data_IF_585729590494
#
_entry.id   IF_585729590494
#
_cell.length_a   1.000
_cell.length_b   1.000
_cell.length_c   1.000
_cell.angle_alpha   90.00
_cell.angle_beta   90.00
_cell.angle_gamma   90.00
#
_symmetry.space_group_name_H-M   'P 1'
#
loop_
_entity.id
_entity.type
_entity.pdbx_description
1 polymer ?
#
# COMPACT_ATOMS: atom_id res chain seq x y z
N UNK A 1 11.68 -22.43 6.03
CA UNK A 1 10.94 -21.19 5.38
C UNK A 1 12.01 -20.08 5.51
N UNK A 2 12.13 -18.74 4.58
CA UNK A 2 12.67 -18.36 4.22
C UNK A 2 12.86 -16.91 5.97
N UNK A 3 11.68 -16.75 6.68
CA UNK A 3 11.55 -16.40 7.94
C UNK A 3 11.17 -17.37 8.82
N UNK A 4 11.68 -17.20 10.00
CA UNK A 4 11.61 -18.07 11.32
C UNK A 4 10.26 -17.61 11.58
N UNK A 5 9.34 -18.27 12.23
CA UNK A 5 8.15 -19.02 12.04
C UNK A 5 7.82 -17.61 13.44
N UNK A 6 8.64 -17.74 14.73
CA UNK A 6 8.16 -16.49 16.19
C UNK A 6 8.76 -15.58 15.54
N UNK A 7 9.61 -15.12 14.51
CA UNK A 7 9.82 -13.60 14.25
C UNK A 7 8.93 -13.42 13.44
N UNK A 8 8.28 -13.88 12.76
CA UNK A 8 6.81 -13.77 12.05
C UNK A 8 5.73 -13.53 12.72
N UNK A 9 5.20 -14.43 13.65
CA UNK A 9 4.18 -14.33 14.82
C UNK A 9 4.19 -12.97 15.74
N UNK A 10 5.51 -12.66 15.94
CA UNK A 10 5.99 -11.16 16.66
C UNK A 10 6.24 -10.18 15.95
N UNK A 11 6.14 -10.56 14.22
CA UNK A 11 5.74 -8.73 14.04
C UNK A 11 4.44 -8.38 13.85
N UNK A 12 4.71 -6.80 14.19
CA UNK A 12 3.60 -6.20 13.79
C UNK A 12 3.89 -5.08 12.91
N UNK A 13 2.86 -5.24 11.73
CA UNK A 13 3.00 -3.70 10.94
C UNK A 13 2.29 -2.51 11.20
N UNK A 14 2.60 -1.80 11.51
CA UNK A 14 1.87 -0.37 11.99
C UNK A 14 1.24 0.45 11.23
N UNK A 15 0.47 -0.36 10.45
CA UNK A 15 -0.43 0.16 9.59
C UNK A 15 -2.22 -0.06 9.99
N UNK A 16 -3.09 0.89 9.61
CA UNK A 16 -4.16 0.72 9.86
C UNK A 16 -4.97 1.42 9.23
N UNK A 17 -6.07 0.45 8.36
CA UNK A 17 -6.64 0.95 7.02
C UNK A 17 -8.47 1.28 7.68
N UNK A 18 -8.44 2.57 7.90
CA UNK A 18 -10.02 3.14 8.80
C UNK A 18 -11.20 2.81 7.78
N UNK A 19 -12.13 3.16 8.29
CA UNK A 19 -13.21 3.21 7.53
C UNK A 19 -13.82 4.65 7.47
N UNK A 20 -14.63 5.19 6.94
CA UNK A 20 -15.31 6.84 6.34
C UNK A 20 -15.75 7.34 7.69
N UNK A 21 -16.69 6.48 8.59
CA UNK A 21 -17.12 7.07 9.33
C UNK A 21 -16.03 7.64 10.51
N UNK A 22 -14.81 6.44 10.71
CA UNK A 22 -13.39 6.65 11.38
C UNK A 22 -12.70 7.80 11.26
N UNK A 23 -12.42 8.01 10.12
CA UNK A 23 -12.10 9.31 9.43
C UNK A 23 -13.14 10.17 9.71
N UNK A 24 -13.81 10.48 9.46
CA UNK A 24 -15.18 11.65 10.09
C UNK A 24 -15.07 11.68 11.54
N UNK A 25 -14.54 10.97 12.22
CA UNK A 25 -15.07 10.73 13.82
C UNK A 25 -13.68 11.69 14.36
N UNK A 26 -12.31 10.88 13.98
CA UNK A 26 -11.40 11.73 14.37
C UNK A 26 -11.16 13.17 13.94
N UNK A 27 -11.21 13.55 12.26
CA UNK A 27 -11.26 14.97 11.85
C UNK A 27 -12.49 15.73 12.58
N UNK A 28 -13.48 15.14 13.24
CA UNK A 28 -14.71 16.09 14.09
C UNK A 28 -14.45 16.24 15.16
N UNK A 29 -13.27 15.26 16.40
CA UNK A 29 -12.88 15.16 17.32
C UNK A 29 -11.98 16.21 17.53
N UNK A 30 -11.02 16.52 16.31
CA UNK A 30 -9.78 17.39 16.37
C UNK A 30 -10.31 18.58 16.10
N UNK A 31 -11.01 19.17 15.97
CA UNK A 31 -12.08 19.72 15.66
C UNK A 31 -11.11 21.08 14.72
N UNK A 32 -10.32 21.25 14.35
CA UNK A 32 -9.41 22.32 13.67
C UNK A 32 -9.71 22.41 12.18
N UNK A 33 -10.68 21.37 11.85
CA UNK A 33 -11.01 21.24 10.24
C UNK A 33 -12.56 21.35 9.88
N UNK A 34 -13.07 21.29 8.95
CA UNK A 34 -14.32 21.32 8.18
C UNK A 34 -14.06 20.67 7.43
N UNK A 35 -15.24 19.36 7.10
CA UNK A 35 -15.13 18.48 6.00
C UNK A 35 -15.91 19.26 4.75
N UNK A 36 -14.99 19.81 3.76
CA UNK A 36 -16.26 19.83 2.89
C UNK A 36 -16.68 18.51 1.76
N UNK A 37 -15.54 17.85 1.38
CA UNK A 37 -15.85 16.94 0.61
C UNK A 37 -15.04 15.41 1.13
N UNK A 38 -15.69 14.45 0.84
CA UNK A 38 -15.29 12.79 1.41
C UNK A 38 -15.11 11.55 0.78
N UNK A 39 -14.66 11.55 -0.46
CA UNK A 39 -15.11 10.52 -1.76
C UNK A 39 -13.99 9.28 -1.50
N UNK A 40 -14.45 8.20 -1.91
CA UNK A 40 -13.72 6.87 -1.78
C UNK A 40 -13.22 6.81 -3.53
N UNK A 41 -12.32 6.79 -3.87
CA UNK A 41 -11.45 6.38 -5.16
C UNK A 41 -11.42 5.01 -5.20
N UNK A 42 -11.71 4.12 -6.30
CA UNK A 42 -11.35 2.76 -6.78
C UNK A 42 -10.05 3.06 -8.08
N UNK A 43 -8.93 2.95 -7.40
CA UNK A 43 -8.01 2.90 -8.86
C UNK A 43 -7.14 1.44 -8.44
N UNK A 44 -6.64 1.51 -9.90
CA UNK A 44 -5.62 0.09 -10.42
C UNK A 44 -4.33 0.48 -9.25
N UNK A 45 -4.01 -0.62 -8.89
CA UNK A 45 -2.46 -0.32 -7.85
C UNK A 45 -1.41 0.52 -8.55
N UNK A 46 -1.31 0.34 -9.73
CA UNK A 46 0.18 0.88 -10.54
C UNK A 46 -0.68 1.72 -10.83
N UNK A 47 -1.67 2.67 -11.08
CA UNK A 47 -2.03 4.17 -11.28
C UNK A 47 -1.11 4.74 -10.32
N UNK A 48 -0.29 6.10 -10.72
CA UNK A 48 0.10 7.13 -10.16
C UNK A 48 1.57 6.27 -10.21
N UNK A 49 1.66 5.08 -10.29
CA UNK A 49 2.80 4.48 -10.38
C UNK A 49 3.65 4.57 -11.54
N UNK A 50 2.95 4.79 -12.70
CA UNK A 50 3.41 4.94 -13.68
C UNK A 50 3.02 6.43 -14.53
N UNK A 51 4.48 7.13 -14.53
CA UNK A 51 4.49 8.20 -14.71
C UNK A 51 4.13 8.30 -16.88
N UNK A 52 3.63 7.12 -17.38
CA UNK A 52 4.19 6.99 -18.43
C UNK A 52 2.29 7.49 -19.17
N UNK A 53 1.86 7.22 -18.23
CA UNK A 53 0.14 7.78 -17.95
C UNK A 53 -0.61 6.50 -18.68
N UNK A 54 0.17 5.03 -19.69
CA UNK A 54 -0.71 4.16 -20.16
C UNK A 54 -0.03 3.03 -19.50
N UNK A 55 -0.81 2.60 -18.86
CA UNK A 55 -0.38 1.09 -18.67
C UNK A 55 -0.89 0.16 -19.46
N UNK A 56 -1.54 0.37 -20.59
CA UNK A 56 -2.17 -0.59 -21.26
C UNK A 56 -0.71 -1.85 -21.94
N UNK A 57 -0.09 -1.08 -21.75
CA UNK A 57 1.00 -2.02 -23.17
C UNK A 57 2.20 -2.60 -21.69
N UNK A 58 2.21 -2.34 -20.35
CA UNK A 58 2.99 -3.00 -19.58
C UNK A 58 2.43 -4.67 -19.23
N UNK A 59 3.51 -5.38 -19.11
CA UNK A 59 3.28 -6.43 -19.11
C UNK A 59 3.47 -7.03 -17.63
N UNK A 60 2.82 -8.38 -17.01
CA UNK A 60 2.25 -8.40 -15.57
C UNK A 60 3.97 -8.27 -15.00
N UNK A 61 4.86 -8.98 -15.36
CA UNK A 61 6.13 -9.18 -14.66
C UNK A 61 6.52 -7.38 -14.37
N UNK A 62 6.69 -6.44 -15.51
CA UNK A 62 6.97 -5.26 -15.60
C UNK A 62 5.86 -4.13 -14.11
N UNK A 63 4.58 -4.70 -14.35
CA UNK A 63 3.72 -4.17 -13.22
C UNK A 63 3.95 -4.40 -11.83
N UNK A 64 4.19 -5.82 -11.89
CA UNK A 64 4.71 -6.47 -10.38
C UNK A 64 5.98 -6.07 -10.11
N UNK A 65 6.92 -5.92 -10.59
CA UNK A 65 8.40 -4.95 -10.70
C UNK A 65 7.82 -3.83 -9.81
N UNK A 66 6.96 -2.95 -10.63
CA UNK A 66 6.47 -1.51 -9.96
C UNK A 66 6.16 -1.83 -8.71
N UNK A 67 5.29 -2.58 -8.37
CA UNK A 67 4.53 -2.54 -7.27
C UNK A 67 5.57 -3.30 -5.85
N UNK A 68 6.41 -3.78 -6.72
CA UNK A 68 7.29 -4.45 -5.35
C UNK A 68 8.45 -3.31 -4.92
N UNK A 69 8.86 -3.38 -5.93
CA UNK A 69 9.61 -1.54 -6.07
C UNK A 69 8.87 -0.93 -5.28
N UNK A 70 7.70 -0.01 -4.84
CA UNK A 70 6.88 0.68 -4.50
C UNK A 70 6.68 -0.02 -2.79
N UNK A 71 6.14 -0.93 -2.63
CA UNK A 71 6.19 -1.81 -1.60
C UNK A 71 7.23 -1.77 -0.85
N UNK A 72 8.27 -1.95 -1.64
CA UNK A 72 9.76 -1.99 -0.98
C UNK A 72 10.33 -1.06 -0.27
N UNK A 73 10.04 0.38 -1.06
CA UNK A 73 10.49 1.47 -0.33
C UNK A 73 9.90 1.79 0.96
N UNK A 74 8.24 1.58 0.87
CA UNK A 74 7.83 1.92 2.26
C UNK A 74 8.15 0.43 3.34
N UNK A 75 7.94 -0.29 3.13
CA UNK A 75 8.52 -1.42 4.08
C UNK A 75 9.76 -1.85 4.63
N UNK A 76 10.74 -2.00 3.60
CA UNK A 76 12.07 -2.21 3.71
C UNK A 76 12.62 -1.85 5.68
N UNK A 77 12.30 -0.93 5.51
CA UNK A 77 13.44 0.11 6.76
C UNK A 77 12.57 -0.97 8.42
N UNK A 78 11.03 -1.28 8.17
CA UNK A 78 10.57 -2.02 9.28
C UNK A 78 11.20 -3.77 9.12
N UNK A 79 10.91 -4.20 7.67
CA UNK A 79 11.22 -5.68 7.66
C UNK A 79 12.92 -5.84 8.23
N UNK A 80 13.36 -4.87 7.13
CA UNK A 80 14.99 -4.94 7.75
C UNK A 80 15.54 -5.28 9.17
N UNK A 81 15.15 -4.59 10.32
CA UNK A 81 14.98 -4.44 11.63
C UNK A 81 14.40 -5.57 11.61
N UNK A 82 13.46 -6.17 11.58
CA UNK A 82 13.01 -6.97 12.36
C UNK A 82 13.67 -8.72 11.49
N UNK A 83 14.15 -8.85 10.53
CA UNK A 83 14.07 -9.76 9.66
C UNK A 83 15.80 -10.06 9.26
N UNK A 84 15.84 -8.84 9.39
CA UNK A 84 17.94 -8.71 8.49
C UNK A 84 17.86 -8.39 7.33
N UNK A 85 18.75 -7.71 6.95
CA UNK A 85 19.28 -7.53 5.41
C UNK A 85 19.42 -8.48 4.75
N UNK A 86 19.66 -9.59 4.90
CA UNK A 86 19.95 -10.48 4.38
C UNK A 86 18.58 -11.61 3.66
N UNK A 87 17.16 -11.62 4.56
CA UNK A 87 16.45 -12.05 3.05
C UNK A 87 15.46 -11.34 2.85
N UNK A 88 15.77 -9.66 2.89
CA UNK A 88 14.71 -9.01 1.85
C UNK A 88 14.86 -8.68 0.62
N UNK A 89 16.02 -9.35 0.08
CA UNK A 89 16.01 -9.05 -1.46
C UNK A 89 15.11 -10.42 -1.93
N UNK A 90 15.13 -11.87 -1.38
CA UNK A 90 14.53 -12.58 -1.28
C UNK A 90 13.13 -12.65 -0.96
N UNK A 91 12.30 -11.77 -0.12
CA UNK A 91 11.33 -11.65 -0.09
C UNK A 91 10.22 -11.18 -0.94
N UNK A 92 11.60 -9.69 -1.70
CA UNK A 92 10.46 -8.79 -2.56
C UNK A 92 10.98 -9.58 -3.78
N UNK A 93 11.48 -10.60 -4.15
CA UNK A 93 11.52 -11.52 -5.36
C UNK A 93 10.34 -12.23 -5.39
N UNK A 94 9.82 -12.53 -4.13
CA UNK A 94 9.22 -14.03 -3.60
C UNK A 94 7.50 -12.99 -4.08
N UNK A 95 7.48 -11.78 -3.25
CA UNK A 95 6.60 -10.73 -3.33
C UNK A 95 6.28 -10.51 -4.99
N UNK A 96 6.87 -10.12 -5.40
CA UNK A 96 7.04 -9.76 -7.06
C UNK A 96 6.36 -11.04 -7.70
N UNK A 97 6.65 -12.39 -7.80
CA UNK A 97 6.24 -13.66 -8.29
C UNK A 97 4.32 -13.66 -7.84
N UNK A 98 4.42 -13.55 -6.39
CA UNK A 98 3.06 -13.74 -6.02
C UNK A 98 2.12 -12.47 -6.57
N UNK A 99 2.64 -11.31 -6.83
CA UNK A 99 1.75 -10.36 -7.45
C UNK A 99 1.48 -10.80 -8.68
N UNK A 100 2.83 -11.08 -9.72
CA UNK A 100 1.85 -11.19 -10.70
C UNK A 100 1.21 -12.69 -11.03
N UNK A 101 0.92 -13.44 -10.02
CA UNK A 101 -0.04 -14.70 -9.92
C UNK A 101 -1.70 -13.96 -10.01
N UNK A 102 -1.54 -12.60 -8.86
CA UNK A 102 -2.61 -12.33 -8.99
C UNK A 102 -3.22 -11.81 -9.84
N UNK A 103 -2.42 -11.13 -10.56
CA UNK A 103 -2.93 -10.24 -11.55
C UNK A 103 -3.00 -11.28 -12.85
N UNK A 104 -3.11 -12.35 -12.78
CA UNK A 104 -2.90 -13.38 -13.93
C UNK A 104 -5.00 -13.89 -13.50
N UNK A 105 -5.57 -13.48 -12.24
CA UNK A 105 -6.95 -14.12 -11.67
C UNK A 105 -7.44 -13.16 -11.39
N UNK A 106 -7.01 -11.57 -10.97
CA UNK A 106 -7.72 -11.17 -9.99
C UNK A 106 -7.51 -9.47 -10.59
N UNK A 107 -8.61 -8.70 -10.53
CA UNK A 107 -8.24 -6.77 -10.91
C UNK A 107 -7.78 -6.29 -9.38
N UNK A 108 -6.32 -6.10 -9.55
CA UNK A 108 -6.34 -5.71 -8.38
C UNK A 108 -6.27 -3.52 -8.24
N UNK A 109 -7.10 -4.06 -7.23
CA UNK A 109 -7.51 -1.98 -7.02
C UNK A 109 -7.45 -1.54 -5.81
N UNK A 110 -7.21 -0.46 -5.66
CA UNK A 110 -7.26 0.25 -4.03
C UNK A 110 -8.33 0.82 -3.73
N UNK A 111 -8.67 1.70 -2.82
CA UNK A 111 -9.85 2.13 -2.06
C UNK A 111 -8.75 3.43 -1.51
N UNK A 112 -9.11 4.59 -2.25
CA UNK A 112 -8.29 5.94 -1.93
C UNK A 112 -9.37 6.51 -1.43
N UNK A 113 -8.77 7.40 -0.30
CA UNK A 113 -10.02 8.51 0.11
C UNK A 113 -9.79 9.55 -0.20
N UNK A 114 -10.36 10.62 -0.40
CA UNK A 114 -9.98 12.34 -1.28
C UNK A 114 -10.60 13.15 -0.23
N UNK A 115 -9.99 13.61 0.53
CA UNK A 115 -10.47 14.81 1.72
C UNK A 115 -10.19 16.13 1.19
N UNK A 116 -11.67 17.04 0.54
CA UNK A 116 -11.59 17.88 0.79
C UNK A 116 -11.45 19.00 2.64
N UNK A 117 -10.62 19.77 2.85
CA UNK A 117 -10.98 20.14 4.49
C UNK A 117 -10.25 21.93 4.39
N UNK A 118 -11.62 22.72 5.23
CA UNK A 118 -10.80 24.00 5.41
C UNK A 118 -10.54 24.15 7.04
N UNK A 119 -9.38 24.56 7.22
CA UNK A 119 -9.05 24.73 8.27
C UNK A 119 -9.31 25.74 9.03
N UNK A 120 -10.10 25.95 10.47
CA UNK A 120 -11.25 26.71 11.36
C UNK A 120 -10.17 27.85 11.20
N UNK A 121 -10.58 28.77 11.01
CA UNK A 121 -10.12 30.40 12.07
C UNK A 121 -9.64 30.29 13.07
#
# INVERSE_FOLDING_TARGET
>A
GLIEEEKLNSFNIPVYEPTVEEIRHVIQEEGSFFVQRLEILILPWIEGINEAGDDSFLDGNIKAGLMAKHVRAAMEPLLSTKFGEEVINEVFIRYQKKVVQLMEVEKLECATFMISMTKNA
#
